data_IF_029165796175
#
_entry.id   IF_029165796175
#
_cell.length_a   1.000
_cell.length_b   1.000
_cell.length_c   1.000
_cell.angle_alpha   90.00
_cell.angle_beta   90.00
_cell.angle_gamma   90.00
#
_symmetry.space_group_name_H-M   'P 1'
#
loop_
_entity.id
_entity.type
_entity.pdbx_description
1 polymer ?
#
# COMPACT_ATOMS: atom_id res chain seq x y z
N UNK A 1 20.76 -0.56 -0.49
CA UNK A 1 21.69 0.65 -0.29
C UNK A 1 20.90 2.20 -0.37
N UNK A 2 21.20 2.78 0.79
CA UNK A 2 20.50 3.84 1.61
C UNK A 2 19.31 4.35 1.03
N UNK A 3 20.21 4.72 -0.43
CA UNK A 3 19.14 5.80 -1.44
C UNK A 3 17.94 4.71 -1.98
N UNK A 4 18.38 3.50 -2.76
CA UNK A 4 17.26 2.98 -3.18
C UNK A 4 16.43 2.44 -2.31
N UNK A 5 16.68 2.42 -0.72
CA UNK A 5 15.82 1.67 0.31
C UNK A 5 14.96 3.17 0.78
N UNK A 6 15.41 4.27 0.73
CA UNK A 6 14.58 5.42 1.08
C UNK A 6 13.11 5.67 -0.51
N UNK A 7 13.90 5.49 -1.68
CA UNK A 7 13.30 5.45 -2.72
C UNK A 7 12.18 4.74 -2.24
N UNK A 8 12.24 3.72 -2.08
CA UNK A 8 11.35 2.40 -2.15
C UNK A 8 9.98 2.62 -1.00
N UNK A 9 10.70 3.16 0.00
CA UNK A 9 10.00 3.71 0.47
C UNK A 9 8.53 5.04 0.81
N UNK A 10 8.90 6.12 -0.16
CA UNK A 10 8.74 6.83 -1.05
C UNK A 10 7.88 7.28 -1.95
N UNK A 11 8.42 5.67 -2.81
CA UNK A 11 7.31 5.57 -4.18
C UNK A 11 6.12 4.62 -3.53
N UNK A 12 6.27 4.04 -2.63
CA UNK A 12 5.28 3.33 -1.66
C UNK A 12 3.70 3.43 -1.65
N UNK A 13 4.39 4.95 -0.68
CA UNK A 13 3.61 5.69 -0.48
C UNK A 13 2.78 6.48 -1.48
N UNK A 14 3.46 6.74 -2.41
CA UNK A 14 3.29 7.69 -3.56
C UNK A 14 2.12 6.79 -4.50
N UNK A 15 2.22 5.83 -4.40
CA UNK A 15 1.26 4.51 -5.10
C UNK A 15 0.17 4.32 -4.65
N UNK A 16 0.09 4.66 -3.03
CA UNK A 16 -1.19 4.04 -2.49
C UNK A 16 -1.73 5.11 -2.55
N UNK A 17 -1.10 6.56 -2.28
CA UNK A 17 -1.78 8.06 -2.51
C UNK A 17 -2.23 8.08 -3.92
N UNK A 18 -2.00 7.59 -4.77
CA UNK A 18 -2.77 7.85 -6.15
C UNK A 18 -3.68 6.82 -6.08
N UNK A 19 -3.75 5.47 -5.63
CA UNK A 19 -4.92 4.85 -5.93
C UNK A 19 -5.99 5.07 -5.06
N UNK A 20 -5.80 5.76 -3.86
CA UNK A 20 -7.12 6.47 -3.00
C UNK A 20 -7.70 7.50 -3.51
N UNK A 21 -6.32 9.06 -4.11
CA UNK A 21 -6.83 9.84 -5.56
C UNK A 21 -7.99 9.47 -6.16
N UNK A 22 -7.41 8.74 -7.12
CA UNK A 22 -7.98 7.70 -8.52
C UNK A 22 -9.40 6.87 -7.62
N UNK A 23 -9.36 6.35 -6.25
CA UNK A 23 -10.88 5.84 -5.62
C UNK A 23 -12.12 6.95 -5.35
N UNK A 24 -11.16 8.79 -5.28
CA UNK A 24 -12.35 9.38 -4.44
C UNK A 24 -12.37 10.18 -5.72
N UNK A 25 -11.74 9.94 -6.76
CA UNK A 25 -12.12 10.59 -8.45
C UNK A 25 -13.06 10.10 -9.09
N UNK A 26 -13.30 8.40 -8.54
CA UNK A 26 -13.91 7.58 -9.80
C UNK A 26 -15.37 7.15 -8.75
N UNK A 27 -15.58 7.70 -7.14
CA UNK A 27 -16.36 7.73 -6.73
C UNK A 27 -18.09 8.02 -7.59
N UNK A 28 -18.54 7.14 -7.69
CA UNK A 28 -20.54 7.61 -8.24
C UNK A 28 -20.95 9.08 -7.55
N UNK A 29 -21.19 10.17 -8.56
CA UNK A 29 -21.52 10.62 -7.66
C UNK A 29 -23.37 10.97 -7.76
N UNK A 30 -23.70 9.98 -8.22
CA UNK A 30 -24.98 9.86 -8.06
C UNK A 30 -25.52 7.93 -9.07
N UNK A 31 -25.92 7.19 -7.92
CA UNK A 31 -26.66 5.68 -8.43
C UNK A 31 -27.37 5.75 -9.81
N UNK A 32 -28.06 7.26 -10.02
CA UNK A 32 -28.55 7.06 -11.02
C UNK A 32 -28.45 7.59 -12.42
N UNK A 33 -26.98 8.60 -12.42
CA UNK A 33 -25.74 9.04 -13.32
C UNK A 33 -26.25 8.27 -14.46
N UNK A 34 -27.05 8.38 -15.85
CA UNK A 34 -26.55 7.81 -17.17
C UNK A 34 -25.03 7.88 -17.65
N UNK A 35 -24.67 7.04 -17.49
CA UNK A 35 -23.38 6.82 -17.62
C UNK A 35 -23.21 6.22 -19.41
N UNK A 36 -23.41 6.98 -19.93
CA UNK A 36 -23.34 5.92 -21.74
C UNK A 36 -24.33 5.10 -22.03
N UNK A 37 -25.38 4.95 -21.22
CA UNK A 37 -26.52 4.45 -21.93
C UNK A 37 -26.08 2.94 -21.50
N UNK A 38 -25.24 2.03 -20.24
CA UNK A 38 -24.85 1.16 -20.30
C UNK A 38 -25.81 0.67 -19.66
N UNK A 39 -26.64 -0.99 -19.68
CA UNK A 39 -27.10 -2.05 -18.75
C UNK A 39 -26.96 -1.74 -17.20
N UNK A 40 -27.76 -1.50 -16.38
CA UNK A 40 -28.08 -1.51 -15.17
C UNK A 40 -26.98 -2.45 -14.57
N UNK A 41 -27.03 -3.69 -14.73
CA UNK A 41 -25.80 -4.88 -14.63
C UNK A 41 -24.37 -4.64 -14.70
N UNK A 42 -24.17 -3.88 -15.85
CA UNK A 42 -22.84 -3.25 -16.27
C UNK A 42 -22.36 -1.82 -15.37
N UNK A 43 -22.97 -1.55 -15.41
CA UNK A 43 -23.52 0.19 -14.55
C UNK A 43 -22.65 -0.69 -12.97
N UNK A 44 -23.21 -1.60 -12.63
CA UNK A 44 -23.12 -2.37 -11.34
C UNK A 44 -21.82 -2.68 -11.22
N UNK A 45 -21.22 -3.41 -12.19
CA UNK A 45 -20.05 -4.15 -11.74
C UNK A 45 -18.88 -2.87 -12.28
N UNK A 46 -19.04 -2.39 -13.54
CA UNK A 46 -18.11 -1.42 -13.79
C UNK A 46 -17.45 -0.07 -12.86
N UNK A 47 -18.74 0.78 -12.50
CA UNK A 47 -18.83 1.69 -11.94
C UNK A 47 -19.24 1.52 -10.38
N UNK A 48 -20.48 0.78 -9.77
CA UNK A 48 -20.69 0.95 -8.39
C UNK A 48 -19.72 0.25 -8.12
N UNK A 49 -19.48 -1.04 -8.27
CA UNK A 49 -18.38 -1.78 -7.61
C UNK A 49 -17.09 -1.26 -7.79
N UNK A 50 -16.63 -0.60 -9.48
CA UNK A 50 -15.45 -0.10 -9.40
C UNK A 50 -14.70 -0.81 -10.09
N UNK A 51 -14.72 -2.18 -10.30
CA UNK A 51 -14.14 -3.29 -11.25
C UNK A 51 -13.49 -2.17 -12.53
N UNK A 52 -14.12 -1.60 -13.08
CA UNK A 52 -13.55 -0.58 -14.09
C UNK A 52 -12.39 0.32 -13.56
N UNK A 53 -12.45 0.71 -12.44
CA UNK A 53 -11.34 1.41 -11.82
C UNK A 53 -10.24 0.75 -11.86
N UNK A 54 -10.34 -0.20 -10.78
CA UNK A 54 -9.68 -1.20 -10.87
C UNK A 54 -8.53 -1.74 -11.86
N UNK A 55 -9.32 -2.03 -12.97
CA UNK A 55 -8.67 -2.75 -14.34
C UNK A 55 -8.15 -1.76 -14.93
N UNK A 56 -8.55 -0.41 -15.00
CA UNK A 56 -7.86 0.76 -16.02
C UNK A 56 -6.42 0.81 -15.09
N UNK A 57 -6.80 0.78 -13.89
CA UNK A 57 -5.19 1.49 -12.71
C UNK A 57 -4.54 0.40 -12.64
N UNK A 58 -5.11 -1.03 -12.69
CA UNK A 58 -3.61 -1.84 -12.89
C UNK A 58 -3.29 -1.79 -13.76
N UNK A 59 -4.14 -2.24 -15.27
CA UNK A 59 -3.71 -2.92 -16.13
C UNK A 59 -2.75 -1.39 -17.31
N UNK A 60 -3.31 -0.08 -17.44
CA UNK A 60 -2.84 0.62 -18.13
C UNK A 60 -1.87 1.41 -17.05
N UNK A 61 -1.91 1.90 -15.99
CA UNK A 61 -1.15 2.59 -14.81
C UNK A 61 -0.01 1.94 -14.23
N UNK A 62 0.05 0.47 -14.10
CA UNK A 62 1.04 -0.12 -13.41
C UNK A 62 0.84 -1.45 -14.19
N UNK A 63 0.72 -2.19 -14.42
CA UNK A 63 1.37 -3.02 -15.89
C UNK A 63 1.61 -3.22 -16.40
N UNK A 64 1.57 -2.28 -17.32
CA UNK A 64 2.26 -2.06 -18.80
C UNK A 64 3.22 -1.39 -18.53
N UNK A 65 3.64 -0.33 -17.52
CA UNK A 65 4.70 0.07 -17.30
C UNK A 65 5.72 -0.31 -16.63
N UNK A 66 5.40 -1.56 -15.72
CA UNK A 66 6.34 -2.86 -15.41
C UNK A 66 6.46 -3.75 -16.19
N UNK A 67 5.81 -4.51 -16.93
CA UNK A 67 6.36 -4.91 -18.21
C UNK A 67 7.18 -4.57 -19.06
N UNK A 68 7.20 -3.41 -19.24
CA UNK A 68 8.15 -2.33 -19.76
C UNK A 68 9.32 -2.11 -19.37
N UNK A 69 8.89 -1.83 -18.14
CA UNK A 69 10.39 -2.08 -17.63
C UNK A 69 11.62 -3.18 -17.05
N UNK A 70 10.50 -4.22 -16.90
CA UNK A 70 11.08 -5.43 -17.20
C UNK A 70 11.80 -5.98 -18.44
N UNK A 71 11.43 -5.45 -19.11
CA UNK A 71 12.38 -5.99 -20.79
C UNK A 71 13.18 -5.25 -20.76
N UNK A 72 13.15 -3.42 -21.04
CA UNK A 72 13.82 -2.36 -21.04
C UNK A 72 14.22 -1.93 -20.12
N UNK A 73 15.13 -2.49 -18.74
CA UNK A 73 15.01 -1.57 -17.13
C UNK A 73 16.21 -0.01 -17.47
N UNK A 74 17.39 -0.28 -18.36
CA UNK A 74 17.89 1.25 -18.44
C UNK A 74 17.40 2.16 -19.27
N UNK A 75 16.95 1.50 -20.48
CA UNK A 75 15.92 2.58 -21.34
C UNK A 75 15.11 3.18 -20.81
N UNK A 76 14.52 2.27 -20.05
CA UNK A 76 12.93 3.31 -19.21
C UNK A 76 13.42 3.50 -18.28
N UNK A 77 14.51 3.65 -17.43
CA UNK A 77 14.50 5.23 -16.56
C UNK A 77 15.38 6.23 -17.06
N UNK A 78 15.47 5.93 -18.78
CA UNK A 78 16.50 7.14 -19.31
C UNK A 78 15.70 8.01 -19.84
N UNK A 79 14.94 9.16 -19.07
CA UNK A 79 13.95 10.06 -19.55
C UNK A 79 13.86 10.70 -18.32
N UNK A 80 13.05 12.12 -18.50
CA UNK A 80 12.95 12.94 -17.86
C UNK A 80 11.99 12.58 -16.78
N UNK A 81 10.70 12.46 -17.29
CA UNK A 81 9.45 11.71 -16.54
C UNK A 81 10.17 10.82 -15.04
N UNK A 82 11.72 9.96 -15.35
CA UNK A 82 11.38 8.32 -14.65
C UNK A 82 12.44 9.38 -13.29
N UNK A 83 13.27 10.18 -13.79
CA UNK A 83 13.74 11.00 -13.07
C UNK A 83 12.89 11.87 -12.11
N UNK A 84 11.94 12.75 -12.55
CA UNK A 84 10.89 13.39 -11.87
C UNK A 84 10.58 12.65 -10.69
N UNK A 85 9.58 11.24 -11.00
CA UNK A 85 9.20 10.47 -10.15
C UNK A 85 10.05 9.96 -9.31
N UNK A 86 11.40 9.80 -9.18
CA UNK A 86 12.26 9.64 -8.35
C UNK A 86 12.20 10.79 -7.68
N UNK A 87 12.78 12.02 -8.22
CA UNK A 87 12.87 12.74 -6.74
C UNK A 87 11.55 13.58 -6.13
N UNK A 88 10.77 13.06 -6.62
CA UNK A 88 9.42 13.01 -5.62
C UNK A 88 9.51 12.21 -4.75
N UNK A 89 9.58 10.71 -5.15
CA UNK A 89 9.43 9.91 -4.19
C UNK A 89 10.66 10.24 -2.81
N UNK A 90 11.86 10.90 -3.51
CA UNK A 90 12.73 11.32 -2.57
C UNK A 90 12.23 12.50 -1.72
N UNK A 91 11.31 13.30 -2.31
CA UNK A 91 10.78 14.65 -1.51
C UNK A 91 10.06 13.91 -0.32
N UNK A 92 9.24 12.59 -0.51
CA UNK A 92 7.92 12.00 -0.07
C UNK A 92 9.12 11.70 1.46
N UNK A 93 10.17 10.67 1.11
CA UNK A 93 10.96 10.36 2.29
C UNK A 93 11.49 11.15 3.32
N UNK A 94 11.96 12.35 2.54
CA UNK A 94 12.21 13.48 3.52
C UNK A 94 11.28 14.21 4.23
N UNK A 95 10.19 14.47 3.57
CA UNK A 95 8.67 14.79 4.92
C UNK A 95 8.82 13.96 6.09
N UNK A 96 9.50 12.97 6.01
CA UNK A 96 9.10 12.18 7.29
C UNK A 96 8.09 11.47 7.46
N UNK A 97 6.84 11.41 6.84
CA UNK A 97 5.50 10.78 7.24
C UNK A 97 5.59 9.37 7.13
N UNK A 98 6.52 8.54 6.83
CA UNK A 98 7.04 7.50 6.56
C UNK A 98 7.93 6.95 7.68
N UNK A 99 8.29 7.65 8.36
CA UNK A 99 9.62 7.37 9.26
C UNK A 99 9.58 6.05 10.25
N UNK A 100 8.31 6.07 10.53
CA UNK A 100 8.12 5.03 11.32
C UNK A 100 8.45 3.58 11.05
N UNK A 101 8.35 3.36 9.63
CA UNK A 101 9.02 2.52 9.15
C UNK A 101 10.14 1.94 9.11
N UNK A 102 11.01 3.01 9.41
CA UNK A 102 12.60 2.50 9.97
C UNK A 102 12.77 1.88 11.09
N UNK A 103 11.86 2.61 12.16
CA UNK A 103 11.78 2.06 13.15
C UNK A 103 11.53 0.53 13.65
N UNK A 104 10.35 0.00 12.51
CA UNK A 104 9.85 -1.40 12.58
C UNK A 104 11.35 -1.90 11.71
N UNK A 105 11.76 -1.42 10.65
CA UNK A 105 13.12 -2.01 10.39
C UNK A 105 13.97 -2.67 11.49
N UNK A 106 14.61 -1.42 12.19
CA UNK A 106 15.40 -1.64 13.61
C UNK A 106 15.06 -2.70 14.42
N UNK A 107 13.48 -2.37 14.68
CA UNK A 107 13.29 -3.44 15.51
C UNK A 107 13.03 -5.04 14.77
N UNK A 108 12.60 -5.10 13.34
CA UNK A 108 12.61 -6.05 12.55
C UNK A 108 14.23 -6.86 12.46
N UNK A 109 15.30 -5.41 12.22
CA UNK A 109 16.58 -6.47 12.35
C UNK A 109 17.53 -6.84 13.84
N UNK A 110 17.11 -6.24 14.72
CA UNK A 110 17.36 -6.74 16.16
C UNK A 110 16.70 -8.32 16.33
N UNK A 111 15.03 -8.17 15.73
CA UNK A 111 14.74 -9.86 16.48
C UNK A 111 15.01 -10.69 15.15
N UNK A 112 15.80 -10.71 14.05
CA UNK A 112 16.00 -11.64 13.16
C UNK A 112 17.62 -11.48 13.24
N UNK A 113 18.43 -10.91 14.25
CA UNK A 113 19.87 -10.90 14.66
C UNK A 113 20.67 -10.58 13.14
N UNK A 114 20.24 -9.97 12.10
CA UNK A 114 21.28 -9.93 11.16
C UNK A 114 20.93 -7.95 11.20
N UNK A 115 22.67 -7.57 11.53
CA UNK A 115 22.54 -6.15 11.30
C UNK A 115 22.17 -5.21 10.10
N UNK A 116 21.78 -4.15 10.47
CA UNK A 116 21.35 -3.75 8.85
C UNK A 116 22.86 -2.98 8.72
N UNK A 117 23.24 -3.85 7.20
CA UNK A 117 24.37 -2.98 6.51
C UNK A 117 23.94 -1.91 5.96
N UNK A 118 24.03 -0.59 6.39
CA UNK A 118 24.19 0.19 5.92
C UNK A 118 25.30 1.15 5.82
N UNK A 119 25.39 1.79 4.07
CA UNK A 119 26.82 2.01 4.26
C UNK A 119 27.00 4.02 4.24
N UNK A 120 25.71 3.83 5.29
CA UNK A 120 25.68 5.71 6.03
C UNK A 120 26.87 5.57 7.47
N UNK A 121 27.29 7.13 7.30
CA UNK A 121 28.20 7.02 8.82
C UNK A 121 26.46 7.01 9.97
N UNK A 122 27.53 6.71 11.20
CA UNK A 122 26.71 6.67 11.96
C UNK A 122 26.31 8.27 12.23
N UNK A 123 24.39 8.62 12.30
CA UNK A 123 23.69 9.53 12.16
C UNK A 123 24.39 10.04 13.81
N UNK A 124 25.10 11.68 13.88
CA UNK A 124 25.48 12.11 14.92
C UNK A 124 24.74 13.64 15.03
N UNK A 125 24.56 13.74 16.75
CA UNK A 125 24.46 15.56 16.68
C UNK A 125 22.93 15.72 16.15
N UNK A 126 22.66 16.76 15.36
CA UNK A 126 21.33 17.31 14.98
C UNK A 126 20.82 16.56 14.19
N UNK A 127 21.83 15.42 13.39
CA UNK A 127 21.42 14.88 12.23
C UNK A 127 20.20 13.49 12.89
N UNK A 128 20.74 12.91 14.20
CA UNK A 128 19.84 12.04 14.66
C UNK A 128 18.87 12.67 15.69
N UNK A 129 18.92 14.12 16.22
CA UNK A 129 17.65 14.46 16.72
C UNK A 129 16.31 14.48 15.86
N UNK A 130 17.00 14.97 14.46
CA UNK A 130 15.77 15.86 13.23
C UNK A 130 15.88 14.10 12.70
N UNK A 131 16.44 13.15 12.59
CA UNK A 131 15.83 11.65 12.42
C UNK A 131 14.92 11.38 13.40
N UNK A 132 14.90 11.15 14.71
CA UNK A 132 13.96 10.82 15.76
C UNK A 132 12.86 11.84 15.81
N UNK A 133 13.18 13.27 15.80
CA UNK A 133 11.96 13.48 15.69
C UNK A 133 11.15 13.20 14.56
N UNK A 134 11.17 12.97 13.25
CA UNK A 134 10.63 12.76 11.89
C UNK A 134 9.90 11.47 12.13
N UNK A 135 10.80 10.77 12.90
CA UNK A 135 10.54 9.25 13.96
C UNK A 135 8.93 9.20 14.65
N UNK A 136 9.21 9.73 15.56
CA UNK A 136 8.14 10.43 16.29
C UNK A 136 6.48 11.28 16.15
N UNK A 137 6.97 12.07 14.89
CA UNK A 137 5.60 13.06 14.11
C UNK A 137 4.94 11.65 13.28
N UNK A 138 5.97 10.52 12.85
CA UNK A 138 5.29 9.55 12.03
C UNK A 138 4.39 8.98 12.84
N UNK A 139 5.03 8.48 13.95
CA UNK A 139 4.44 7.29 15.08
C UNK A 139 3.27 8.34 15.43
N UNK A 140 2.87 9.43 16.05
CA UNK A 140 1.80 10.40 15.70
C UNK A 140 0.91 10.40 14.66
N UNK A 141 1.48 10.25 13.63
CA UNK A 141 0.15 10.70 12.85
C UNK A 141 -0.20 9.37 12.25
N UNK A 142 0.68 8.05 12.21
CA UNK A 142 0.07 6.55 12.21
C UNK A 142 -1.32 6.07 13.21
N UNK A 143 -0.41 6.35 14.90
CA UNK A 143 -1.69 6.37 15.89
C UNK A 143 -2.50 7.37 15.66
N UNK A 144 -2.48 8.69 14.99
CA UNK A 144 -3.91 9.18 15.26
C UNK A 144 -4.82 8.80 13.44
N UNK A 145 -4.42 8.33 12.33
CA UNK A 145 -4.93 7.75 11.30
C UNK A 145 -5.57 6.66 11.89
N UNK A 146 -4.94 5.75 12.51
CA UNK A 146 -5.46 4.33 13.40
C UNK A 146 -6.59 4.75 13.84
N UNK A 147 -6.73 5.56 15.01
CA UNK A 147 -8.04 5.80 15.64
C UNK A 147 -9.00 6.90 15.25
N UNK A 148 -9.01 7.40 14.02
CA UNK A 148 -9.69 8.22 12.80
C UNK A 148 -9.95 6.98 12.37
N UNK A 149 -9.84 5.89 11.41
CA UNK A 149 -10.16 5.05 10.68
C UNK A 149 -10.82 4.39 11.46
N UNK A 150 -10.25 3.09 12.25
CA UNK A 150 -11.43 2.40 13.46
C UNK A 150 -12.17 2.84 14.17
N UNK A 151 -12.45 3.96 14.65
CA UNK A 151 -13.74 5.14 15.57
C UNK A 151 -14.80 5.02 14.03
N UNK A 152 -14.47 5.84 12.74
CA UNK A 152 -15.45 5.77 11.84
C UNK A 152 -16.10 4.16 11.51
N UNK A 153 -14.67 3.58 11.79
CA UNK A 153 -15.45 1.98 11.28
C UNK A 153 -16.64 1.48 11.75
N UNK A 154 -16.48 1.45 13.42
CA UNK A 154 -17.29 1.00 14.39
C UNK A 154 -18.35 2.12 14.38
N UNK A 155 -18.14 2.95 14.26
CA UNK A 155 -19.50 4.52 13.68
C UNK A 155 -19.91 3.86 12.76
N UNK A 156 -20.00 3.06 11.71
CA UNK A 156 -20.63 2.88 10.36
C UNK A 156 -20.50 4.11 9.61
N UNK A 157 -19.44 5.22 9.93
CA UNK A 157 -19.53 6.50 9.57
C UNK A 157 -18.63 6.21 7.79
N UNK A 158 -18.62 5.53 7.18
CA UNK A 158 -17.67 5.09 6.32
C UNK A 158 -18.53 4.69 4.57
N UNK A 159 -17.77 5.50 3.78
CA UNK A 159 -18.35 5.18 1.98
C UNK A 159 -19.05 3.26 2.08
N UNK A 160 -18.19 2.31 3.00
CA UNK A 160 -18.85 0.84 2.81
C UNK A 160 -19.96 1.04 3.67
N UNK A 161 -20.37 1.86 4.55
CA UNK A 161 -21.58 1.43 5.28
C UNK A 161 -22.98 1.97 4.62
N UNK A 162 -22.83 3.05 3.85
CA UNK A 162 -23.60 3.81 2.54
C UNK A 162 -23.76 2.87 1.11
N UNK A 163 -22.89 2.10 0.62
CA UNK A 163 -22.46 1.42 0.02
C UNK A 163 -23.17 -0.05 -0.47
N UNK A 164 -22.81 -0.72 0.50
CA UNK A 164 -23.20 -2.12 1.41
C UNK A 164 -23.60 -1.93 2.99
N UNK A 165 -25.35 -1.19 3.13
CA UNK A 165 -25.89 -1.39 3.94
C UNK A 165 -26.27 -2.55 5.00
N UNK A 166 -26.19 -3.81 3.92
CA UNK A 166 -26.73 -4.99 4.58
C UNK A 166 -25.29 -5.80 5.40
N UNK A 167 -23.89 -5.28 5.22
CA UNK A 167 -22.61 -5.51 6.08
C UNK A 167 -22.47 -4.61 7.38
N UNK A 168 -22.62 -5.75 8.34
CA UNK A 168 -22.13 -4.95 9.66
C UNK A 168 -20.93 -4.37 9.81
N UNK A 169 -21.50 -3.24 10.59
CA UNK A 169 -19.29 -2.70 11.20
C UNK A 169 -18.47 -3.68 11.52
N UNK A 170 -18.79 -4.49 12.21
CA UNK A 170 -17.63 -5.77 12.73
C UNK A 170 -17.49 -6.24 11.54
N UNK A 171 -18.24 -6.67 10.74
CA UNK A 171 -17.66 -7.59 9.37
C UNK A 171 -16.61 -6.56 8.67
N UNK A 172 -16.84 -5.00 8.13
CA UNK A 172 -15.84 -4.07 8.30
C UNK A 172 -14.73 -4.07 8.80
N UNK A 173 -14.68 -3.80 9.95
CA UNK A 173 -13.13 -4.10 10.69
C UNK A 173 -12.60 -4.92 10.40
N UNK A 174 -13.50 -6.63 10.36
CA UNK A 174 -12.45 -7.79 9.98
C UNK A 174 -12.04 -7.77 8.79
N UNK A 175 -13.12 -7.32 7.77
CA UNK A 175 -12.41 -7.53 6.03
C UNK A 175 -11.34 -6.23 5.94
N UNK A 176 -11.14 -5.11 6.61
CA UNK A 176 -10.16 -4.12 6.58
C UNK A 176 -9.16 -5.05 7.43
N UNK A 177 -8.95 -5.38 8.39
CA UNK A 177 -7.34 -6.20 8.89
C UNK A 177 -6.96 -7.25 7.97
N UNK A 178 -8.59 -8.10 7.53
CA UNK A 178 -8.22 -9.48 6.15
C UNK A 178 -7.28 -8.96 5.34
N UNK A 179 -7.75 -7.75 4.35
CA UNK A 179 -7.46 -7.45 3.41
C UNK A 179 -6.24 -6.97 3.38
N UNK A 180 -5.73 -6.17 4.71
CA UNK A 180 -4.68 -5.54 4.98
C UNK A 180 -3.00 -6.50 5.24
N UNK A 181 -3.63 -7.82 5.85
CA UNK A 181 -3.31 -8.86 6.02
C UNK A 181 -2.70 -9.61 4.35
N UNK A 182 -3.78 -9.79 3.38
CA UNK A 182 -3.60 -10.21 2.13
C UNK A 182 -2.65 -9.55 1.59
N UNK A 183 -2.86 -8.15 1.27
CA UNK A 183 -1.54 -7.28 0.66
C UNK A 183 -0.62 -7.00 1.55
N UNK A 184 -0.54 -7.19 2.51
CA UNK A 184 1.08 -7.82 3.29
C UNK A 184 1.77 -8.90 2.76
N UNK A 185 1.10 -10.04 2.92
CA UNK A 185 1.48 -11.29 2.35
C UNK A 185 1.89 -11.05 0.82
N UNK A 186 1.41 -10.76 0.18
CA UNK A 186 1.35 -10.70 -1.39
C UNK A 186 3.00 -9.58 -1.70
N UNK A 187 2.70 -8.83 -1.07
CA UNK A 187 4.05 -7.54 -1.07
C UNK A 187 5.36 -8.23 -0.57
N UNK A 188 5.07 -8.82 0.65
CA UNK A 188 6.30 -9.37 1.37
C UNK A 188 6.75 -10.95 0.36
N UNK A 189 5.70 -11.25 -0.12
CA UNK A 189 6.27 -12.61 -1.12
C UNK A 189 6.93 -12.24 -2.27
N UNK A 190 6.24 -11.45 -2.70
CA UNK A 190 6.92 -10.87 -4.05
C UNK A 190 8.94 -10.25 -3.96
N UNK A 191 8.80 -9.80 -2.73
CA UNK A 191 10.74 -9.44 -2.41
C UNK A 191 11.17 -11.10 -1.66
N UNK A 192 10.71 -11.65 -1.24
CA UNK A 192 11.28 -13.18 -0.53
C UNK A 192 11.33 -14.19 -1.97
N UNK A 193 10.90 -13.70 -3.08
CA UNK A 193 10.65 -14.34 -4.16
C UNK A 193 12.19 -13.95 -4.89
N UNK A 194 11.99 -12.62 -5.05
CA UNK A 194 13.02 -11.92 -6.15
C UNK A 194 14.79 -12.47 -5.29
N UNK A 195 14.24 -12.69 -3.73
CA UNK A 195 15.58 -13.08 -3.24
C UNK A 195 16.12 -14.45 -3.28
N UNK A 196 14.88 -15.19 -3.29
CA UNK A 196 15.20 -16.59 -3.73
C UNK A 196 15.52 -16.93 -5.13
N UNK A 197 15.24 -15.82 -6.25
CA UNK A 197 15.32 -16.27 -7.60
C UNK A 197 17.09 -15.77 -7.63
N UNK A 198 17.68 -15.03 -6.66
CA UNK A 198 19.33 -14.91 -6.71
C UNK A 198 19.86 -16.04 -6.13
N UNK A 199 18.96 -16.82 -5.94
CA UNK A 199 19.83 -18.38 -4.99
C UNK A 199 20.07 -19.36 -5.83
N UNK A 200 20.49 -20.07 -5.45
CA UNK A 200 21.21 -21.49 -6.76
C UNK A 200 20.15 -22.53 -5.68
N UNK A 201 19.84 -23.51 -6.53
CA UNK A 201 18.63 -24.49 -6.60
C UNK A 201 18.61 -24.97 -4.81
N UNK A 202 19.86 -25.37 -4.67
CA UNK A 202 20.46 -26.23 -3.54
C UNK A 202 20.28 -25.33 -2.11
N UNK A 203 20.37 -24.08 -2.36
CA UNK A 203 20.27 -23.27 -1.27
C UNK A 203 18.69 -22.90 -1.05
N UNK A 204 17.66 -23.39 -1.58
CA UNK A 204 16.47 -22.83 -1.43
C UNK A 204 15.17 -22.77 -0.89
N UNK A 205 15.68 -22.95 0.96
CA UNK A 205 15.33 -23.37 1.76
C UNK A 205 15.18 -25.12 2.29
N UNK A 206 15.32 -25.50 3.04
CA UNK A 206 15.12 -26.98 3.62
C UNK A 206 13.70 -27.46 4.33
N UNK A 207 12.60 -25.96 4.53
CA UNK A 207 11.51 -26.58 4.65
C UNK A 207 9.94 -26.11 3.94
N UNK A 208 9.29 -27.51 4.30
CA UNK A 208 8.42 -28.01 3.25
C UNK A 208 7.93 -27.15 2.44
N UNK A 209 7.22 -26.04 2.78
CA UNK A 209 6.57 -24.82 2.61
C UNK A 209 7.09 -24.14 1.83
N UNK A 210 8.32 -23.90 1.89
CA UNK A 210 9.54 -23.04 1.51
C UNK A 210 10.03 -23.79 0.01
N UNK A 211 10.14 -25.31 0.22
CA UNK A 211 10.38 -26.12 -1.27
C UNK A 211 9.18 -26.34 -2.14
N UNK A 212 8.03 -26.46 -1.67
CA UNK A 212 6.88 -26.84 -2.32
C UNK A 212 6.71 -25.12 -3.20
N UNK A 213 6.56 -24.38 -2.81
CA UNK A 213 6.55 -22.73 -3.24
C UNK A 213 7.26 -22.58 -4.30
N UNK A 214 8.87 -22.71 -4.01
CA UNK A 214 10.62 -22.36 -4.47
C UNK A 214 9.82 -23.27 -6.01
N UNK A 215 9.71 -25.00 -5.90
CA UNK A 215 9.50 -25.56 -6.49
C UNK A 215 8.49 -25.40 -7.83
N UNK A 216 7.17 -24.53 -7.44
CA UNK A 216 6.02 -24.18 -8.28
C UNK A 216 6.57 -23.11 -8.78
N UNK A 217 7.26 -22.09 -8.59
CA UNK A 217 7.88 -21.34 -9.01
C UNK A 217 9.14 -21.00 -9.99
N UNK A 218 9.71 -22.22 -10.07
CA UNK A 218 10.71 -22.36 -10.74
C UNK A 218 10.57 -23.51 -12.16
N UNK A 219 9.22 -24.10 -11.98
CA UNK A 219 8.47 -25.17 -12.50
C UNK A 219 8.43 -24.22 -13.99
N UNK A 220 8.28 -25.25 -14.79
CA UNK A 220 8.11 -24.53 -16.26
C UNK A 220 9.33 -23.48 -16.95
N UNK A 221 10.53 -23.70 -16.91
CA UNK A 221 11.56 -22.54 -16.97
C UNK A 221 11.44 -21.29 -16.29
N UNK A 222 10.77 -21.15 -15.27
CA UNK A 222 10.90 -19.67 -14.29
C UNK A 222 9.46 -19.10 -15.05
N UNK A 223 8.56 -19.77 -15.80
CA UNK A 223 7.23 -18.35 -16.45
C UNK A 223 6.56 -18.72 -15.52
N UNK A 224 6.45 -19.13 -14.08
CA UNK A 224 5.55 -18.90 -13.55
C UNK A 224 6.07 -17.80 -12.45
N UNK A 225 6.74 -17.37 -11.95
CA UNK A 225 7.82 -16.50 -11.49
C UNK A 225 7.08 -14.84 -11.92
N UNK A 226 7.37 -14.55 -13.54
CA UNK A 226 6.47 -13.27 -14.06
C UNK A 226 4.90 -13.70 -14.20
N UNK A 227 4.24 -14.74 -14.18
CA UNK A 227 2.99 -14.79 -13.88
C UNK A 227 2.14 -14.21 -12.75
N UNK A 228 3.44 -15.08 -11.60
CA UNK A 228 2.79 -14.58 -10.07
C UNK A 228 3.16 -12.82 -10.08
N UNK A 229 4.06 -12.55 -10.64
CA UNK A 229 4.25 -10.91 -10.73
C UNK A 229 2.96 -10.03 -10.90
N UNK A 230 2.52 -10.51 -12.35
CA UNK A 230 1.21 -9.75 -12.69
C UNK A 230 -0.11 -10.09 -11.95
N UNK A 231 -0.48 -11.66 -12.14
CA UNK A 231 -1.74 -11.73 -11.20
C UNK A 231 -1.66 -11.08 -9.47
N UNK A 232 -0.35 -11.27 -9.12
CA UNK A 232 -0.39 -10.34 -7.22
C UNK A 232 -0.68 -9.15 -7.92
N UNK A 233 -0.02 -8.15 -8.94
CA UNK A 233 -0.47 -6.75 -9.17
C UNK A 233 -2.62 -6.25 -8.77
N UNK A 234 -2.90 -7.28 -9.60
CA UNK A 234 -4.35 -7.29 -9.72
C UNK A 234 -4.87 -7.50 -8.64
N UNK A 235 -4.82 -8.22 -7.98
CA UNK A 235 -4.78 -8.42 -6.24
C UNK A 235 -4.71 -7.35 -5.77
N UNK A 236 -3.61 -7.14 -5.63
CA UNK A 236 -2.86 -6.12 -4.39
C UNK A 236 -3.99 -4.65 -4.93
N UNK A 237 -3.97 -4.13 -6.20
CA UNK A 237 -4.54 -3.11 -6.73
C UNK A 237 -6.03 -3.17 -6.33
N UNK A 238 -6.70 -4.50 -6.70
CA UNK A 238 -8.18 -4.46 -5.90
C UNK A 238 -8.12 -4.56 -4.51
N UNK A 239 -7.33 -5.45 -3.34
CA UNK A 239 -7.83 -5.24 -2.39
C UNK A 239 -7.44 -3.77 -1.80
N UNK A 240 -6.12 -3.01 -2.43
CA UNK A 240 -5.91 -1.06 -1.60
C UNK A 240 -7.26 -0.46 -2.55
N UNK A 241 -8.02 -1.17 -3.68
CA UNK A 241 -9.31 -0.30 -4.15
C UNK A 241 -10.39 -0.30 -3.39
N UNK A 242 -10.44 -1.47 -2.55
CA UNK A 242 -11.48 -1.94 -1.38
C UNK A 242 -11.75 -1.53 -0.34
N UNK A 243 -9.97 -1.57 0.13
CA UNK A 243 -9.73 -1.03 1.27
C UNK A 243 -9.55 0.44 1.61
N UNK A 244 -9.56 1.20 0.74
CA UNK A 244 -10.14 2.37 0.18
C UNK A 244 -11.54 2.89 0.16
N UNK A 245 -12.40 1.89 -0.26
CA UNK A 245 -13.71 1.86 -0.21
C UNK A 245 -13.83 2.02 1.07
N UNK A 246 -13.48 0.96 2.24
CA UNK A 246 -14.10 0.97 3.06
C UNK A 246 -13.69 1.87 4.48
N UNK A 247 -12.45 2.56 3.94
CA UNK A 247 -11.76 3.41 5.21
C UNK A 247 -12.43 5.03 4.70
N UNK A 248 -12.58 5.17 3.28
CA UNK A 248 -13.06 6.31 3.23
C UNK A 248 -14.39 6.67 4.07
N UNK A 249 -14.19 7.95 4.35
CA UNK A 249 -15.41 8.70 5.53
C UNK A 249 -16.42 9.12 4.76
N UNK A 250 -17.87 9.27 4.59
CA UNK A 250 -18.80 9.70 4.56
C UNK A 250 -19.11 11.02 5.23
N UNK A 251 -18.58 11.29 6.10
CA UNK A 251 -18.81 12.55 7.31
C UNK A 251 -19.05 14.15 6.48
N UNK A 252 -20.49 14.66 6.52
CA UNK A 252 -20.78 16.02 6.19
C UNK A 252 -20.11 17.17 6.91
N UNK A 253 -19.01 17.72 6.34
CA UNK A 253 -18.49 18.70 7.98
C UNK A 253 -19.93 19.52 8.64
N UNK A 254 -20.35 19.65 9.69
CA UNK A 254 -21.52 20.82 9.83
C UNK A 254 -22.67 20.00 10.14
N UNK A 255 -23.07 19.04 10.55
CA UNK A 255 -23.71 18.21 10.24
C UNK A 255 -24.59 18.06 11.63
N UNK A 256 -25.85 17.64 11.82
CA UNK A 256 -25.94 17.31 12.96
C UNK A 256 -25.53 16.19 13.83
N UNK A 257 -25.01 15.48 13.20
CA UNK A 257 -23.94 14.29 13.73
C UNK A 257 -22.48 14.22 14.44
N UNK A 258 -22.43 15.19 14.19
CA UNK A 258 -20.45 16.23 14.37
C UNK A 258 -19.72 15.58 13.32
N UNK A 259 -18.63 15.82 13.73
CA UNK A 259 -17.17 15.79 13.29
C UNK A 259 -16.45 14.47 14.05
N UNK A 260 -16.05 13.79 13.50
CA UNK A 260 -15.26 12.84 14.25
C UNK A 260 -14.07 13.25 14.94
N UNK A 261 -14.41 12.68 16.20
CA UNK A 261 -13.60 13.51 17.68
C UNK A 261 -14.39 15.06 18.16
N UNK A 262 -14.78 15.70 16.98
CA UNK A 262 -15.28 16.99 17.14
C UNK A 262 -14.38 17.78 16.88
N UNK A 263 -13.76 17.04 15.57
CA UNK A 263 -12.44 18.61 14.95
C UNK A 263 -12.90 19.12 14.38
N UNK A 264 -12.36 20.31 13.62
CA UNK A 264 -13.54 21.07 12.56
C UNK A 264 -13.25 21.29 11.49
N UNK A 265 -14.40 21.68 10.81
CA UNK A 265 -14.89 21.58 9.65
C UNK A 265 -13.87 20.93 8.57
N UNK A 266 -13.08 22.50 8.51
CA UNK A 266 -11.62 21.84 7.54
C UNK A 266 -10.60 20.79 7.99
N UNK A 267 -11.08 20.45 9.03
CA UNK A 267 -9.79 19.07 9.34
C UNK A 267 -10.73 17.88 9.30
N UNK A 268 -12.26 17.84 9.41
CA UNK A 268 -13.07 16.90 8.77
C UNK A 268 -13.10 16.59 7.49
N UNK A 269 -12.71 17.87 6.58
CA UNK A 269 -12.75 17.77 5.26
C UNK A 269 -11.46 16.70 4.51
N UNK A 270 -10.25 17.10 5.40
CA UNK A 270 -9.14 16.78 5.07
C UNK A 270 -9.32 15.31 5.33
N UNK A 271 -9.78 15.34 6.42
CA UNK A 271 -9.74 13.49 6.73
C UNK A 271 -10.66 12.80 5.67
N UNK A 272 -11.71 13.72 5.04
CA UNK A 272 -12.73 12.93 3.96
C UNK A 272 -11.98 12.75 2.55
N UNK A 273 -10.36 13.05 2.98
CA UNK A 273 -9.90 13.03 1.67
C UNK A 273 -9.17 11.75 1.68
N UNK A 274 -9.04 10.83 2.54
CA UNK A 274 -8.54 9.23 2.91
C UNK A 274 -7.10 9.18 3.20
N UNK A 275 -6.37 10.34 3.15
CA UNK A 275 -5.08 10.45 3.13
C UNK A 275 -4.09 9.04 4.43
N UNK A 276 -5.17 9.82 5.79
CA UNK A 276 -4.92 8.98 6.88
C UNK A 276 -4.75 7.49 6.40
N UNK A 277 -5.63 7.15 5.94
CA UNK A 277 -6.13 5.56 5.13
C UNK A 277 -4.58 4.99 4.46
N UNK A 278 -4.04 5.89 3.57
CA UNK A 278 -3.35 5.73 2.84
C UNK A 278 -2.34 5.92 3.66
N UNK A 279 -2.37 6.36 4.68
CA UNK A 279 -0.24 6.06 5.66
C UNK A 279 -0.52 4.91 6.51
N UNK A 280 -1.93 4.69 6.80
CA UNK A 280 -1.69 3.02 7.16
C UNK A 280 -1.64 1.86 6.33
N UNK A 281 -2.37 1.86 5.30
CA UNK A 281 -1.81 0.88 4.36
C UNK A 281 -0.19 0.90 3.86
N UNK A 282 -0.18 1.91 3.67
CA UNK A 282 0.99 2.17 3.10
C UNK A 282 2.11 1.30 4.19
N UNK A 283 1.99 1.81 5.51
CA UNK A 283 3.01 1.50 6.46
C UNK A 283 2.60 0.10 7.08
N UNK A 284 1.65 -0.17 7.57
CA UNK A 284 1.17 -1.75 8.14
C UNK A 284 0.87 -2.88 6.94
N UNK A 285 0.21 -2.20 6.01
CA UNK A 285 -0.40 -3.48 5.30
C UNK A 285 0.83 -3.68 4.06
N UNK A 286 2.03 -2.93 4.02
CA UNK A 286 2.86 -2.80 2.62
C UNK A 286 4.43 -2.85 3.15
N UNK A 287 4.71 -2.19 3.69
CA UNK A 287 6.08 -1.55 3.94
C UNK A 287 6.69 -2.69 5.28
N UNK A 288 5.73 -2.87 6.36
CA UNK A 288 5.99 -3.42 7.32
C UNK A 288 6.26 -5.34 6.76
N UNK A 289 5.17 -5.39 5.52
CA UNK A 289 5.61 -6.81 5.11
C UNK A 289 7.09 -6.80 4.17
N UNK A 290 7.05 -5.71 3.48
CA UNK A 290 8.38 -6.07 2.70
C UNK A 290 9.75 -6.34 3.72
N UNK A 291 9.57 -4.90 4.55
CA UNK A 291 10.81 -5.01 5.57
C UNK A 291 10.80 -6.58 5.76
N UNK A 292 10.01 -7.17 6.93
CA UNK A 292 10.06 -8.39 7.22
C UNK A 292 10.61 -9.44 6.04
N UNK A 293 9.40 -9.71 4.60
CA UNK A 293 11.00 -10.19 3.73
C UNK A 293 11.71 -10.20 4.12
N UNK A 294 12.61 -9.12 4.14
CA UNK A 294 13.90 -8.32 3.52
C UNK A 294 14.80 -9.13 4.69
N UNK A 295 14.03 -8.82 6.04
CA UNK A 295 14.76 -8.90 7.24
C UNK A 295 15.19 -10.66 7.46
N UNK A 296 13.73 -11.66 6.69
CA UNK A 296 14.12 -13.09 6.77
C UNK A 296 14.03 -13.55 5.65
N UNK A 297 14.38 -13.78 4.80
CA UNK A 297 15.09 -14.05 3.30
C UNK A 297 14.74 -15.95 2.82
N UNK A 298 15.66 -16.36 4.34
CA UNK A 298 15.63 -17.58 3.81
C UNK A 298 15.36 -18.44 5.25
N UNK A 299 14.66 -17.85 6.57
CA UNK A 299 14.73 -18.49 7.81
C UNK A 299 14.06 -20.03 7.67
#
# INVERSE_FOLDING_TARGET
GDNLDRYLMGRQFMVLLVVFIINLCGAPTSGDADVLGMPGWLKTIFLDVGLGMIIFTCQLGQLTTQVNASHCMLDFINNYFALFTLYTAMCIEFSGIMHSSYLIQNVLSLASGKPIHSNEEPKRGFTLLFFWGRVLMSLAILGFSLAVVISALFQGRTMMAVKYPSVSNGASVFLFFFLMCIVGMLEGMQIAFFAVAKLPASERGTTFFGRKTCDLLFKGNGQNLPGFMIGRQLTVVASFFIVASITSMNIQPGNEDGNIFGVSDSAQAFLNLGFHAAVITTILASITWQLAASAFPIA
#
